data_IF_061339909905
#
_entry.id   IF_061339909905
#
_cell.length_a   1.000
_cell.length_b   1.000
_cell.length_c   1.000
_cell.angle_alpha   90.00
_cell.angle_beta   90.00
_cell.angle_gamma   90.00
#
_symmetry.space_group_name_H-M   'P 1'
#
loop_
_entity.id
_entity.type
_entity.pdbx_description
1 polymer ?
#
# COMPACT_ATOMS: atom_id res chain seq x y z
N UNK A 1 -58.47 -49.72 -2.01
CA UNK A 1 -57.96 -49.06 -3.02
C UNK A 1 -57.20 -48.02 -2.42
N UNK A 2 -55.63 -48.38 -3.66
CA UNK A 2 -54.81 -46.55 -3.10
C UNK A 2 -54.77 -46.01 -3.63
N UNK A 3 -55.06 -44.54 -4.69
CA UNK A 3 -54.72 -43.85 -5.40
C UNK A 3 -53.71 -43.07 -5.25
N UNK A 4 -52.62 -43.64 -6.42
CA UNK A 4 -51.42 -43.05 -6.65
C UNK A 4 -51.42 -41.83 -7.09
N UNK A 5 -51.60 -40.94 -6.60
CA UNK A 5 -51.49 -39.41 -7.46
C UNK A 5 -49.71 -38.44 -7.53
N UNK A 6 -49.63 -39.29 -9.26
CA UNK A 6 -48.44 -38.65 -9.94
C UNK A 6 -48.52 -37.68 -10.42
N UNK A 7 -48.01 -36.39 -9.46
CA UNK A 7 -47.49 -34.99 -9.97
C UNK A 7 -46.36 -35.28 -10.87
N UNK A 8 -46.24 -34.09 -11.41
CA UNK A 8 -44.68 -33.27 -12.46
C UNK A 8 -44.79 -31.80 -12.12
N UNK A 9 -43.75 -31.32 -11.85
CA UNK A 9 -43.48 -30.02 -11.73
C UNK A 9 -42.31 -29.58 -12.70
N UNK A 10 -43.05 -28.63 -13.18
CA UNK A 10 -42.50 -27.91 -14.76
C UNK A 10 -41.71 -26.28 -14.25
N UNK A 11 -40.54 -26.43 -14.75
CA UNK A 11 -40.13 -25.02 -14.26
C UNK A 11 -39.53 -24.71 -15.76
N UNK A 12 -40.28 -23.40 -16.21
CA UNK A 12 -40.19 -22.31 -17.37
C UNK A 12 -39.39 -21.37 -16.93
N UNK A 13 -38.22 -20.79 -17.77
CA UNK A 13 -37.47 -20.16 -17.89
C UNK A 13 -37.50 -19.89 -18.88
N UNK A 14 -37.00 -18.20 -19.24
CA UNK A 14 -37.65 -17.12 -20.29
C UNK A 14 -36.13 -16.02 -20.33
N UNK A 15 -35.69 -16.55 -21.16
CA UNK A 15 -34.29 -15.50 -21.30
C UNK A 15 -34.45 -14.28 -22.49
N UNK A 16 -34.84 -13.15 -21.86
CA UNK A 16 -34.92 -12.20 -23.02
C UNK A 16 -33.74 -11.90 -24.01
N UNK A 17 -34.25 -11.87 -25.30
CA UNK A 17 -33.10 -11.81 -26.71
C UNK A 17 -32.27 -10.66 -26.26
N UNK A 18 -32.74 -9.78 -25.12
CA UNK A 18 -32.06 -8.18 -25.04
C UNK A 18 -31.95 -8.09 -23.80
N UNK A 19 -31.37 -7.86 -22.94
CA UNK A 19 -30.89 -7.58 -22.06
C UNK A 19 -30.29 -5.60 -22.02
N UNK A 20 -31.72 -4.93 -21.77
CA UNK A 20 -31.04 -3.60 -21.65
C UNK A 20 -30.54 -3.42 -19.84
N UNK A 21 -29.05 -3.26 -20.16
CA UNK A 21 -28.36 -3.36 -18.66
C UNK A 21 -28.46 -1.56 -18.65
N UNK A 22 -29.25 -1.14 -16.92
CA UNK A 22 -29.20 -0.03 -16.85
C UNK A 22 -27.72 -0.13 -16.48
N UNK A 23 -27.10 0.47 -17.39
CA UNK A 23 -25.86 1.46 -17.11
C UNK A 23 -26.10 2.75 -15.51
N UNK A 24 -26.38 1.77 -14.14
CA UNK A 24 -26.12 2.85 -13.69
C UNK A 24 -24.58 2.73 -13.64
N UNK A 25 -24.26 4.50 -13.21
CA UNK A 25 -22.61 4.55 -13.04
C UNK A 25 -22.50 3.96 -12.10
N UNK A 26 -21.26 2.42 -12.47
CA UNK A 26 -20.80 1.72 -11.84
C UNK A 26 -20.00 2.49 -10.43
N UNK A 27 -20.59 2.41 -9.06
CA UNK A 27 -19.62 2.89 -8.18
C UNK A 27 -17.90 2.62 -8.69
N UNK A 28 -17.82 4.05 -8.39
CA UNK A 28 -16.33 3.83 -8.62
C UNK A 28 -15.24 3.33 -7.60
N UNK A 29 -15.13 2.10 -8.03
CA UNK A 29 -14.07 0.94 -6.88
C UNK A 29 -12.77 1.62 -6.49
N UNK A 30 -12.30 2.53 -7.63
CA UNK A 30 -11.11 3.08 -7.81
C UNK A 30 -11.00 4.39 -8.41
N UNK A 31 -10.11 5.47 -7.88
CA UNK A 31 -10.28 7.07 -8.69
C UNK A 31 -8.78 6.81 -8.87
N UNK A 32 -8.46 7.66 -10.02
CA UNK A 32 -7.42 7.86 -10.11
C UNK A 32 -7.23 8.96 -9.25
N UNK A 33 -5.92 9.46 -8.14
CA UNK A 33 -5.75 10.48 -7.23
C UNK A 33 -5.62 11.41 -8.20
N UNK A 34 -6.70 12.99 -7.67
CA UNK A 34 -6.85 14.09 -7.78
C UNK A 34 -5.29 14.67 -7.67
N UNK A 35 -4.85 14.20 -6.15
CA UNK A 35 -3.59 14.54 -5.72
C UNK A 35 -2.31 14.06 -6.42
N UNK A 36 -1.71 14.36 -6.43
CA UNK A 36 0.22 13.81 -6.95
C UNK A 36 -0.11 12.62 -5.61
N UNK A 37 0.35 11.51 -6.48
CA UNK A 37 1.11 10.45 -5.68
C UNK A 37 2.74 10.94 -5.37
N UNK A 38 3.27 10.55 -4.32
CA UNK A 38 4.39 10.47 -3.77
C UNK A 38 5.06 9.46 -4.63
N UNK A 39 4.39 8.22 -3.88
CA UNK A 39 4.99 7.00 -5.02
C UNK A 39 3.90 6.10 -5.35
N UNK A 40 3.83 4.50 -6.34
CA UNK A 40 2.81 4.57 -6.35
C UNK A 40 1.93 3.54 -5.51
N UNK A 41 2.35 3.75 -4.18
CA UNK A 41 1.61 2.96 -2.87
C UNK A 41 0.87 4.20 -2.11
N UNK A 42 1.66 5.56 -2.16
CA UNK A 42 1.11 6.43 -1.09
C UNK A 42 0.49 7.89 -1.82
N UNK A 43 -0.70 8.21 -1.37
CA UNK A 43 -1.22 9.34 -2.12
C UNK A 43 -1.18 10.09 -0.34
N UNK A 44 -1.23 11.69 -0.27
CA UNK A 44 -1.23 12.27 0.84
C UNK A 44 -2.17 13.12 0.30
N UNK A 45 -3.62 13.82 0.87
CA UNK A 45 -4.34 14.76 0.50
C UNK A 45 -3.95 15.89 1.31
N UNK A 46 -4.45 17.07 0.63
CA UNK A 46 -4.30 18.77 2.08
C UNK A 46 -5.17 18.62 3.36
N UNK A 47 -5.96 17.79 3.09
CA UNK A 47 -6.22 17.46 4.57
C UNK A 47 -5.53 16.68 5.50
N UNK A 48 -4.26 16.22 5.04
CA UNK A 48 -3.48 15.15 5.72
C UNK A 48 -4.05 13.91 5.68
N UNK A 49 -4.79 13.51 4.99
CA UNK A 49 -5.68 12.15 5.04
C UNK A 49 -4.43 10.82 4.01
N UNK A 50 -4.09 10.05 4.68
CA UNK A 50 -3.35 9.49 3.88
C UNK A 50 -3.44 7.78 3.68
N UNK A 51 -3.26 7.91 2.24
CA UNK A 51 -4.59 6.91 1.09
C UNK A 51 -3.29 5.97 1.00
N UNK A 52 -2.88 4.58 1.34
CA UNK A 52 -2.36 3.72 1.38
C UNK A 52 -2.90 2.35 0.37
N UNK A 53 -2.27 2.06 -0.40
CA UNK A 53 -2.50 1.38 -1.85
C UNK A 53 -2.52 -0.06 -1.09
N UNK A 54 -3.77 -0.91 -1.50
CA UNK A 54 -3.16 -2.03 -0.59
C UNK A 54 -3.65 -3.30 -2.18
N UNK A 55 -2.66 -3.85 -2.41
CA UNK A 55 -2.36 -4.83 -3.38
C UNK A 55 -3.32 -6.49 -3.23
N UNK A 56 -2.90 -6.81 -2.13
CA UNK A 56 -3.82 -8.30 -1.75
C UNK A 56 -5.38 -7.75 -1.41
N UNK A 57 -6.40 -9.25 -1.91
CA UNK A 57 -7.57 -9.12 -1.73
C UNK A 57 -7.45 -9.11 -0.03
N UNK A 58 -8.71 -8.45 0.52
CA UNK A 58 -8.86 -8.70 2.10
C UNK A 58 -10.40 -10.03 1.73
N UNK A 59 -9.89 -10.63 2.95
CA UNK A 59 -10.72 -11.82 2.96
C UNK A 59 -11.51 -12.35 4.39
N UNK A 60 -11.23 -11.13 5.28
CA UNK A 60 -11.23 -11.58 6.37
C UNK A 60 -9.70 -12.11 7.89
N UNK A 61 -8.93 -12.24 6.97
CA UNK A 61 -7.43 -11.93 7.68
C UNK A 61 -6.79 -11.02 7.95
N UNK A 62 -7.24 -9.63 7.36
CA UNK A 62 -6.54 -8.51 8.78
C UNK A 62 -5.43 -8.24 7.63
N UNK A 63 -5.06 -8.12 6.35
CA UNK A 63 -4.65 -8.03 5.41
C UNK A 63 -4.44 -6.43 5.17
N UNK A 64 -5.47 -5.98 5.32
CA UNK A 64 -5.80 -4.27 5.19
C UNK A 64 -5.54 -3.72 6.03
N UNK A 65 -6.02 -4.07 7.57
CA UNK A 65 -5.37 -3.39 8.27
C UNK A 65 -3.74 -3.49 8.65
N UNK A 66 -2.88 -4.77 8.29
CA UNK A 66 -1.59 -5.08 8.75
C UNK A 66 -0.61 -4.41 7.72
N UNK A 67 -0.87 -4.86 6.12
CA UNK A 67 -0.17 -4.23 5.36
C UNK A 67 0.02 -2.38 5.70
N UNK A 68 -1.49 -1.81 5.52
CA UNK A 68 -1.33 -0.57 6.15
C UNK A 68 -0.71 0.12 7.29
N UNK A 69 -0.56 -0.96 8.31
CA UNK A 69 0.15 -0.60 9.53
C UNK A 69 2.15 -0.32 9.01
N UNK A 70 2.45 -1.50 8.14
CA UNK A 70 3.50 -1.54 7.72
C UNK A 70 4.48 -0.02 7.02
N UNK A 71 3.54 -0.04 5.98
CA UNK A 71 3.63 1.59 5.56
C UNK A 71 3.56 2.91 6.59
N UNK A 72 2.76 2.88 7.55
CA UNK A 72 2.35 4.29 8.48
C UNK A 72 3.47 4.13 9.37
N UNK A 73 4.25 2.71 9.98
CA UNK A 73 5.28 2.66 10.61
C UNK A 73 6.28 3.30 10.25
N UNK A 74 6.71 2.83 8.88
CA UNK A 74 7.88 3.39 8.32
C UNK A 74 7.58 4.80 7.65
N UNK A 75 6.22 5.65 7.48
CA UNK A 75 6.15 6.74 6.83
C UNK A 75 6.11 7.68 8.31
N UNK A 76 6.02 7.17 9.53
CA UNK A 76 5.64 7.77 10.30
C UNK A 76 4.78 8.77 10.23
N UNK A 77 3.68 8.58 9.84
CA UNK A 77 1.91 9.09 9.66
C UNK A 77 1.17 8.94 10.93
N UNK A 78 0.93 9.78 11.04
CA UNK A 78 -1.00 9.69 12.48
C UNK A 78 -1.64 7.99 11.77
N UNK A 79 -2.00 7.84 12.40
CA UNK A 79 -2.43 6.24 12.55
C UNK A 79 -4.23 6.58 11.52
N UNK A 80 -4.67 7.50 12.85
CA UNK A 80 -6.63 7.80 12.42
C UNK A 80 -6.16 8.68 11.13
N UNK A 81 -5.44 9.22 10.38
CA UNK A 81 -5.68 9.72 8.95
C UNK A 81 -5.37 8.58 7.98
N UNK A 82 -4.79 7.54 8.11
CA UNK A 82 -4.96 6.15 7.44
C UNK A 82 -6.12 5.85 6.54
N UNK A 83 -6.29 5.98 5.50
CA UNK A 83 -7.21 5.24 4.44
C UNK A 83 -6.73 4.37 3.25
N UNK A 84 -6.94 3.00 3.76
CA UNK A 84 -6.34 2.50 2.58
C UNK A 84 -7.25 1.91 1.51
N UNK A 85 -6.76 1.64 0.40
CA UNK A 85 -7.51 1.46 -1.31
C UNK A 85 -7.37 0.29 -1.72
N UNK A 86 -8.00 -0.13 -2.37
CA UNK A 86 -7.28 -1.25 -3.47
C UNK A 86 -6.51 -0.25 -4.38
N UNK A 87 -5.54 -1.45 -4.82
CA UNK A 87 -4.26 -0.66 -5.79
C UNK A 87 -5.27 -1.41 -6.91
N UNK A 88 -4.96 -0.62 -8.41
CA UNK A 88 -5.43 -0.68 -9.32
C UNK A 88 -4.97 -2.37 -10.27
N UNK A 89 -5.52 -2.98 -10.58
CA UNK A 89 -5.10 -3.96 -11.08
C UNK A 89 -5.24 -4.07 -12.81
N UNK A 90 -5.74 -2.84 -13.26
CA UNK A 90 -5.61 -2.05 -14.53
C UNK A 90 -4.19 -1.77 -14.66
N UNK A 91 -3.74 -0.24 -13.54
CA UNK A 91 -2.30 -0.19 -13.61
C UNK A 91 -0.96 -1.17 -13.38
N UNK A 92 -1.42 -2.04 -12.56
CA UNK A 92 -0.44 -2.71 -12.32
C UNK A 92 -0.48 -3.89 -13.94
N UNK A 93 -0.92 -3.98 -14.68
CA UNK A 93 -1.32 -4.69 -15.64
C UNK A 93 -0.42 -3.65 -17.12
N UNK A 94 -0.12 -2.35 -16.78
CA UNK A 94 0.08 -1.77 -17.99
C UNK A 94 1.35 -0.71 -17.51
N UNK A 95 1.97 -0.15 -16.25
CA UNK A 95 2.78 -0.27 -15.45
C UNK A 95 3.72 -0.75 -14.45
N UNK A 96 5.04 -0.80 -15.22
CA UNK A 96 6.24 -1.40 -14.37
C UNK A 96 6.47 -0.55 -13.24
N UNK A 97 7.11 -1.61 -12.14
CA UNK A 97 7.57 -0.55 -10.72
C UNK A 97 9.01 -0.09 -11.13
N UNK A 98 9.41 0.89 -10.66
CA UNK A 98 10.52 1.87 -10.25
C UNK A 98 11.43 1.07 -10.59
N UNK A 99 12.62 1.23 -11.45
CA UNK A 99 13.87 0.52 -11.14
C UNK A 99 14.50 0.24 -9.72
N UNK A 100 14.31 1.54 -9.24
CA UNK A 100 15.05 1.18 -7.67
C UNK A 100 14.08 0.32 -6.65
N UNK A 101 12.93 0.57 -7.11
CA UNK A 101 12.35 -0.89 -6.45
C UNK A 101 12.22 -2.12 -6.99
N UNK A 102 12.91 -2.17 -8.00
CA UNK A 102 13.11 -3.91 -9.13
C UNK A 102 13.87 -4.29 -7.88
N UNK A 103 15.24 -3.62 -7.18
CA UNK A 103 16.47 -4.49 -6.95
C UNK A 103 16.09 -4.71 -5.76
N UNK A 104 14.89 -4.66 -4.74
CA UNK A 104 14.79 -5.03 -3.81
C UNK A 104 14.44 -6.83 -4.03
N UNK A 105 15.15 -7.13 -3.06
CA UNK A 105 15.23 -9.00 -3.47
C UNK A 105 13.63 -9.49 -2.36
N UNK A 106 12.86 -9.42 -3.20
CA UNK A 106 11.46 -10.72 -2.91
C UNK A 106 12.08 -11.89 -2.35
N UNK A 107 11.89 -11.80 -0.70
CA UNK A 107 12.08 -13.51 -0.15
C UNK A 107 11.37 -13.25 1.05
N UNK A 108 10.68 -12.25 1.76
CA UNK A 108 10.66 -11.53 3.10
C UNK A 108 12.42 -11.67 3.20
N UNK A 109 12.64 -10.35 2.79
CA UNK A 109 14.38 -9.92 3.13
C UNK A 109 14.63 -10.10 4.28
N UNK A 110 15.75 -11.00 4.39
CA UNK A 110 16.90 -10.73 5.63
C UNK A 110 17.01 -9.28 5.13
N UNK A 111 16.71 -8.75 6.29
CA UNK A 111 17.53 -6.97 5.97
C UNK A 111 19.17 -7.76 6.34
N UNK A 112 20.23 -7.00 5.13
CA UNK A 112 21.55 -6.94 5.50
C UNK A 112 21.86 -6.60 7.06
N UNK A 113 21.18 -6.06 7.97
CA UNK A 113 21.45 -5.40 8.83
C UNK A 113 20.68 -5.94 10.29
N UNK A 114 20.13 -7.20 9.88
CA UNK A 114 19.27 -8.04 11.06
C UNK A 114 18.21 -7.85 11.15
N UNK A 115 16.95 -9.25 11.00
CA UNK A 115 15.70 -8.80 10.59
C UNK A 115 14.92 -10.33 10.33
N UNK A 116 15.83 -11.55 10.91
CA UNK A 116 14.95 -12.84 11.04
C UNK A 116 14.58 -13.38 9.18
N UNK A 117 14.55 -14.57 9.54
CA UNK A 117 14.28 -15.36 8.00
C UNK A 117 13.30 -15.76 8.12
N UNK A 118 12.33 -16.41 6.65
CA UNK A 118 11.77 -16.79 5.99
C UNK A 118 11.56 -18.06 5.14
N UNK A 119 12.19 -19.47 5.46
CA UNK A 119 11.72 -20.09 3.83
C UNK A 119 10.39 -20.33 3.27
N UNK A 120 10.34 -20.15 2.45
CA UNK A 120 10.16 -21.21 1.52
C UNK A 120 9.91 -20.90 -0.12
N UNK A 121 11.15 -21.97 -1.12
CA UNK A 121 10.77 -21.56 -2.43
C UNK A 121 12.16 -20.75 -2.99
N UNK A 122 12.75 -21.29 -3.08
CA UNK A 122 14.25 -20.40 -4.84
C UNK A 122 13.32 -19.38 -5.70
N UNK A 123 13.72 -18.22 -5.20
CA UNK A 123 13.60 -17.06 -6.33
C UNK A 123 15.14 -17.16 -6.99
N UNK A 124 14.94 -16.69 -8.35
CA UNK A 124 16.22 -16.25 -9.03
C UNK A 124 16.19 -14.70 -8.92
N UNK A 125 16.91 -14.43 -9.28
CA UNK A 125 17.21 -12.70 -9.31
C UNK A 125 16.54 -12.01 -10.50
N UNK A 126 15.17 -13.07 -11.30
CA UNK A 126 14.42 -12.35 -11.90
C UNK A 126 12.84 -12.51 -11.24
N UNK A 127 12.62 -12.89 -10.48
CA UNK A 127 11.09 -13.00 -9.85
C UNK A 127 10.87 -14.09 -9.61
N UNK A 128 8.96 -14.96 -9.63
CA UNK A 128 8.60 -15.43 -9.35
C UNK A 128 7.62 -15.74 -10.56
N UNK A 129 8.30 -17.26 -11.78
CA UNK A 129 8.14 -17.08 -12.98
C UNK A 129 6.07 -16.96 -12.72
N UNK A 130 5.94 -16.51 -13.67
CA UNK A 130 4.69 -15.49 -13.57
C UNK A 130 4.08 -14.24 -12.88
N UNK A 131 4.78 -13.71 -12.17
CA UNK A 131 4.37 -12.36 -11.17
C UNK A 131 6.05 -11.40 -11.73
N UNK A 132 5.65 -10.97 -13.05
CA UNK A 132 6.41 -9.63 -13.29
C UNK A 132 6.63 -8.50 -12.74
N UNK A 133 7.75 -7.63 -13.42
CA UNK A 133 8.20 -6.35 -12.52
C UNK A 133 6.96 -5.53 -12.96
N UNK A 134 5.59 -5.77 -12.05
CA UNK A 134 4.15 -5.10 -12.18
C UNK A 134 4.67 -4.24 -10.94
N UNK A 135 3.80 -2.92 -11.11
CA UNK A 135 3.72 -1.77 -10.22
C UNK A 135 3.83 -2.23 -8.82
N UNK A 136 2.58 -2.80 -8.17
CA UNK A 136 2.18 -3.45 -6.90
C UNK A 136 2.70 -5.02 -6.72
N UNK A 137 4.10 -5.19 -7.54
CA UNK A 137 4.36 -6.59 -7.48
C UNK A 137 3.45 -8.00 -7.52
N UNK A 138 2.65 -8.28 -6.23
CA UNK A 138 1.89 -9.34 -5.74
C UNK A 138 0.57 -8.61 -6.24
N UNK A 139 -0.46 -8.97 -6.78
CA UNK A 139 -1.99 -8.92 -6.51
C UNK A 139 -2.41 -10.32 -6.46
N UNK A 140 -1.88 -10.78 -5.93
CA UNK A 140 -2.67 -12.34 -5.18
C UNK A 140 -2.70 -12.54 -3.51
N UNK A 141 -4.04 -13.13 -3.02
CA UNK A 141 -3.77 -13.65 -2.22
C UNK A 141 -4.01 -15.18 -2.43
N UNK A 142 -3.03 -15.71 -1.61
CA UNK A 142 -2.81 -17.54 -1.35
C UNK A 142 -1.01 -17.56 -0.79
N UNK A 143 -1.00 -18.85 0.25
CA UNK A 143 -0.40 -19.29 0.53
C UNK A 143 0.50 -19.07 1.72
N UNK A 144 -0.08 -18.16 2.47
CA UNK A 144 0.03 -17.18 3.31
C UNK A 144 1.04 -16.64 3.57
N UNK A 145 0.85 -15.94 2.31
CA UNK A 145 1.65 -14.97 2.09
C UNK A 145 1.88 -13.53 2.15
N UNK A 146 -0.14 -12.88 2.25
CA UNK A 146 0.23 -11.46 1.68
C UNK A 146 0.72 -10.69 2.83
N UNK A 147 0.95 -10.98 4.10
CA UNK A 147 2.31 -10.25 5.15
C UNK A 147 3.37 -10.16 4.88
N UNK A 148 3.92 -11.80 4.64
CA UNK A 148 5.51 -11.72 4.22
C UNK A 148 6.05 -11.64 3.46
N UNK A 149 5.60 -11.88 2.06
CA UNK A 149 6.10 -10.90 0.99
C UNK A 149 5.96 -9.59 0.99
N UNK A 150 4.64 -9.43 1.90
CA UNK A 150 4.31 -7.48 1.50
C UNK A 150 5.37 -6.74 2.52
N UNK A 151 5.82 -7.58 3.72
CA UNK A 151 6.31 -6.56 4.40
C UNK A 151 7.62 -5.55 3.97
N UNK A 152 8.77 -6.54 3.16
CA UNK A 152 9.58 -5.45 3.05
C UNK A 152 9.05 -4.08 2.02
N UNK A 153 8.47 -4.27 1.13
CA UNK A 153 8.49 -3.18 -0.16
C UNK A 153 7.51 -2.40 0.59
N UNK A 154 6.52 -2.92 0.92
CA UNK A 154 5.16 -2.08 2.02
C UNK A 154 6.06 -1.09 2.87
N UNK A 155 7.03 -1.48 3.89
CA UNK A 155 7.94 -0.59 4.65
C UNK A 155 9.25 0.00 4.10
N UNK A 156 9.52 -0.16 2.98
CA UNK A 156 10.23 0.45 1.77
C UNK A 156 9.55 2.02 1.36
N UNK A 157 8.45 0.91 0.71
CA UNK A 157 7.65 2.05 0.03
C UNK A 157 7.33 3.80 0.94
N UNK A 158 6.76 2.99 2.52
CA UNK A 158 6.64 4.48 3.65
C UNK A 158 8.11 4.85 3.57
N UNK A 159 9.20 4.19 4.09
CA UNK A 159 10.15 4.59 4.37
C UNK A 159 10.98 5.57 3.11
N UNK A 160 10.44 5.53 1.97
CA UNK A 160 11.11 6.15 0.63
C UNK A 160 10.20 7.70 0.45
N UNK A 161 8.64 7.50 0.97
CA UNK A 161 8.03 8.72 1.15
C UNK A 161 7.98 9.44 2.43
N UNK A 162 8.50 9.13 3.45
CA UNK A 162 9.04 9.75 4.67
C UNK A 162 10.01 10.82 3.74
N UNK A 163 10.90 9.53 3.23
CA UNK A 163 12.34 10.79 2.79
C UNK A 163 11.81 11.95 1.83
N UNK A 164 11.23 11.72 1.04
CA UNK A 164 10.85 12.49 -0.17
C UNK A 164 10.16 13.57 0.52
N UNK A 165 8.98 13.63 1.65
CA UNK A 165 8.79 14.30 2.58
C UNK A 165 9.42 15.35 2.96
N UNK A 166 10.29 14.66 3.69
CA UNK A 166 11.82 15.65 4.57
C UNK A 166 12.47 16.14 3.77
N UNK A 167 13.04 15.62 2.55
CA UNK A 167 13.28 16.27 1.51
C UNK A 167 12.76 17.88 0.99
N UNK A 168 11.64 17.75 0.60
CA UNK A 168 10.57 18.54 0.10
C UNK A 168 10.58 19.93 1.10
N UNK A 169 10.69 19.35 2.59
CA UNK A 169 10.30 20.25 3.48
C UNK A 169 12.07 20.96 4.03
N UNK A 170 12.95 20.44 3.29
CA UNK A 170 14.31 20.78 3.78
C UNK A 170 14.97 21.73 2.36
N UNK A 171 14.00 21.51 1.55
CA UNK A 171 14.12 22.54 0.28
C UNK A 171 13.48 23.54 0.26
N UNK A 172 12.26 23.62 1.11
CA UNK A 172 11.16 24.76 0.71
C UNK A 172 11.83 25.64 2.32
N UNK A 173 12.37 25.39 3.42
CA UNK A 173 12.97 25.65 4.36
C UNK A 173 14.28 26.17 4.28
N UNK A 174 15.12 25.46 2.93
CA UNK A 174 16.43 25.99 2.89
C UNK A 174 17.04 25.48 4.11
N UNK A 175 17.06 24.31 4.66
CA UNK A 175 17.48 23.74 5.96
C UNK A 175 18.32 22.42 5.64
N UNK A 176 18.93 21.95 5.95
CA UNK A 176 19.75 20.56 6.28
C UNK A 176 18.58 19.42 6.36
N UNK A 177 18.52 18.49 5.28
CA UNK A 177 17.38 17.40 6.13
C UNK A 177 18.06 16.80 7.08
N UNK A 178 19.07 16.81 7.77
CA UNK A 178 19.47 16.02 8.73
C UNK A 178 18.63 16.97 10.20
N UNK A 179 18.57 17.91 9.86
CA UNK A 179 17.69 18.99 11.23
C UNK A 179 16.25 18.57 10.92
N UNK A 180 15.76 17.74 10.42
CA UNK A 180 14.07 17.55 10.11
C UNK A 180 13.92 16.24 10.91
N UNK A 181 12.82 15.98 11.20
CA UNK A 181 12.21 14.71 12.00
C UNK A 181 10.74 14.70 11.22
N UNK A 182 10.52 13.66 10.80
CA UNK A 182 8.98 13.67 11.05
C UNK A 182 8.32 12.13 11.85
N UNK A 183 7.10 13.04 12.48
CA UNK A 183 6.67 11.99 13.33
C UNK A 183 4.84 12.99 13.03
N UNK A 184 3.91 11.40 13.42
CA UNK A 184 2.55 11.74 13.79
C UNK A 184 1.83 12.54 12.48
N UNK A 185 2.38 12.59 11.22
CA UNK A 185 2.36 13.40 9.82
C UNK A 185 2.38 14.89 9.82
N UNK A 186 3.52 15.16 11.12
CA UNK A 186 4.08 16.51 10.87
C UNK A 186 5.79 15.86 10.87
N UNK A 187 6.49 17.14 10.07
CA UNK A 187 7.53 17.85 9.77
C UNK A 187 8.14 19.15 11.43
N UNK A 188 8.60 18.63 11.90
CA UNK A 188 9.62 19.61 12.48
C UNK A 188 10.91 19.78 12.50
N UNK A 189 11.48 21.06 12.26
CA UNK A 189 12.46 21.33 11.89
C UNK A 189 13.10 21.72 13.31
N UNK A 190 13.87 21.26 14.24
CA UNK A 190 14.37 21.06 15.44
C UNK A 190 14.80 22.36 15.40
N UNK A 191 16.01 23.00 15.09
CA UNK A 191 16.82 23.92 15.84
C UNK A 191 16.01 25.70 15.40
N UNK A 192 14.73 25.36 14.50
CA UNK A 192 14.18 26.55 14.41
C UNK A 192 12.47 26.51 15.58
N UNK A 193 12.33 24.94 15.11
CA UNK A 193 11.35 25.09 16.33
C UNK A 193 9.87 24.84 14.69
N UNK A 194 10.27 25.15 13.95
CA UNK A 194 9.11 25.29 12.55
C UNK A 194 8.73 23.89 12.65
N UNK A 195 7.06 24.26 11.73
CA UNK A 195 6.51 22.57 11.51
C UNK A 195 5.75 22.75 10.29
N UNK A 196 5.58 21.70 9.71
CA UNK A 196 4.07 21.56 8.59
C UNK A 196 3.74 20.13 8.68
N UNK A 197 2.61 19.93 8.00
CA UNK A 197 1.63 18.89 7.87
C UNK A 197 1.94 18.50 7.02
N UNK A 198 2.17 17.13 6.17
CA UNK A 198 2.49 15.93 5.51
C UNK A 198 1.44 16.47 4.25
N UNK A 199 0.08 16.72 4.22
CA UNK A 199 -0.62 17.37 3.20
C UNK A 199 -0.57 18.73 2.78
N UNK A 200 0.26 19.65 3.93
CA UNK A 200 1.13 20.74 2.78
C UNK A 200 2.57 20.61 2.26
N UNK A 201 2.76 19.66 2.59
CA UNK A 201 3.76 19.43 1.58
C UNK A 201 4.03 18.15 0.38
N UNK A 202 3.11 17.46 0.90
CA UNK A 202 2.75 16.17 -0.46
C UNK A 202 3.18 16.59 -1.13
N UNK A 203 2.15 17.70 -2.16
CA UNK A 203 2.85 18.33 -3.59
C UNK A 203 3.99 18.29 -3.84
N UNK A 204 4.91 18.81 -3.17
CA UNK A 204 5.71 19.23 -3.29
C UNK A 204 6.69 17.72 -3.41
N UNK A 205 6.36 17.20 -2.28
CA UNK A 205 7.35 15.94 -2.00
C UNK A 205 6.98 14.79 -3.25
N UNK A 206 5.90 14.95 -4.04
CA UNK A 206 5.64 13.90 -5.23
C UNK A 206 6.64 14.21 -6.66
N UNK A 207 6.91 15.66 -6.24
CA UNK A 207 8.24 16.13 -8.04
C UNK A 207 9.43 15.81 -7.08
N UNK A 208 9.27 15.78 -5.83
CA UNK A 208 10.84 15.80 -5.30
C UNK A 208 11.17 14.13 -5.54
N UNK A 209 11.90 13.63 -6.06
CA UNK A 209 12.61 11.99 -6.78
C UNK A 209 13.51 12.20 -5.68
N UNK A 210 13.77 10.64 -4.38
CA UNK A 210 14.82 10.61 -4.07
C UNK A 210 15.95 10.27 -4.75
N UNK A 211 17.04 11.21 -4.73
CA UNK A 211 18.39 11.23 -5.06
C UNK A 211 18.93 9.77 -4.91
N UNK A 212 18.81 8.77 -3.87
CA UNK A 212 19.64 7.71 -3.98
C UNK A 212 18.63 6.64 -3.04
N UNK A 213 17.26 5.77 -4.23
CA UNK A 213 16.98 5.50 -3.53
C UNK A 213 16.87 3.69 -2.99
N UNK A 214 18.10 3.61 -3.42
CA UNK A 214 18.94 2.06 -3.30
C UNK A 214 19.25 2.51 -1.95
N UNK A 215 19.29 3.13 -0.79
CA UNK A 215 19.77 3.80 0.12
C UNK A 215 18.92 3.42 1.52
N UNK A 216 18.02 3.70 1.06
CA UNK A 216 17.02 4.00 1.84
C UNK A 216 16.44 2.42 3.28
N UNK A 217 16.85 2.41 4.11
CA UNK A 217 16.47 1.92 5.15
C UNK A 217 15.29 1.50 5.96
N UNK A 218 14.59 0.55 6.09
CA UNK A 218 13.81 0.43 6.92
C UNK A 218 14.15 -0.17 8.25
N UNK A 219 12.79 0.17 9.55
CA UNK A 219 13.10 0.14 10.83
C UNK A 219 13.10 -1.72 11.05
N UNK A 220 14.11 -1.60 11.64
CA UNK A 220 14.38 -3.39 12.66
C UNK A 220 13.25 -3.64 13.58
N UNK A 221 12.45 -4.84 13.78
CA UNK A 221 11.19 -4.89 14.63
C UNK A 221 11.29 -4.51 15.84
N UNK A 222 12.74 -4.10 16.94
CA UNK A 222 12.64 -3.17 17.91
C UNK A 222 12.83 -2.16 17.51
N UNK A 223 12.15 -1.26 16.65
CA UNK A 223 12.01 0.25 16.65
C UNK A 223 10.89 0.60 16.24
N UNK A 224 9.30 -0.35 16.16
CA UNK A 224 8.35 -0.37 16.12
C UNK A 224 7.53 0.43 16.54
N UNK A 225 7.11 1.12 16.54
CA UNK A 225 5.56 1.75 17.89
C UNK A 225 4.34 1.74 17.64
N UNK A 226 3.95 1.51 15.88
CA UNK A 226 2.67 0.64 15.52
C UNK A 226 2.37 -0.73 15.41
N UNK A 227 3.53 -0.95 14.32
CA UNK A 227 3.53 -2.87 13.90
C UNK A 227 4.08 -3.61 15.42
N UNK A 228 3.35 -4.81 15.74
CA UNK A 228 3.11 -5.03 16.98
C UNK A 228 1.93 -4.75 18.08
N UNK A 229 1.57 -4.04 17.59
CA UNK A 229 0.12 -3.17 18.45
C UNK A 229 -0.83 -3.84 17.87
N UNK A 230 -2.18 -3.98 18.81
CA UNK A 230 -3.73 -3.98 18.39
C UNK A 230 -4.27 -2.71 17.84
N UNK A 231 -4.88 -2.46 16.80
CA UNK A 231 -5.57 -1.44 16.15
C UNK A 231 -7.03 -1.98 15.75
N UNK A 232 -7.76 -1.12 15.86
CA UNK A 232 -8.67 -1.39 15.30
C UNK A 232 -9.00 -1.42 13.44
N UNK A 233 -9.60 -2.83 13.44
CA UNK A 233 -9.00 -3.11 12.31
C UNK A 233 -10.23 -2.15 10.96
N UNK A 234 -9.15 -2.08 9.84
CA UNK A 234 -9.89 -0.75 8.96
C UNK A 234 -10.54 -1.43 7.92
N UNK A 235 -11.07 -2.91 7.80
CA UNK A 235 -11.94 -3.59 6.91
C UNK A 235 -13.49 -3.88 7.80
N UNK A 236 -13.53 -3.29 8.84
CA UNK A 236 -14.88 -3.44 9.77
C UNK A 236 -15.41 -2.15 10.31
N UNK A 237 -16.36 -1.84 10.03
CA UNK A 237 -17.31 -0.07 9.91
C UNK A 237 -17.13 0.16 11.55
#
# INVERSE_FOLDING_TARGET
>A
MVAAAKGAFMLGFWVPPQANAQTAPGAVWYEDPATPEINAWIVISPDDTVTIRIAQTEIGQGVWTSNAMMVCEELQCDWTKVRPQYASANRDAREKAPEWTLKVMGHGATDPKGGGEPGFGSRNRTGVEGIPDSLYRRMRTNAASSVKDGRYYLQLAGAEARERLLLAAAELWAVPVAELTAKDSIITHAPSGRTTTYGQIAGRAARTPHPNPETITIKSPDQWTLMGTERKNLDVP
#
